data_IF_406228814340
#
_entry.id   IF_406228814340
#
_cell.length_a   1.000
_cell.length_b   1.000
_cell.length_c   1.000
_cell.angle_alpha   90.00
_cell.angle_beta   90.00
_cell.angle_gamma   90.00
#
_symmetry.space_group_name_H-M   'P 1'
#
loop_
_entity.id
_entity.type
_entity.pdbx_description
1 polymer ?
#
# COMPACT_ATOMS: atom_id res chain seq x y z
N UNK A 1 0.02 0.06 20.30
CA UNK A 1 1.08 -0.08 18.33
C UNK A 1 -0.30 -0.48 18.04
N UNK A 2 -0.96 0.05 17.41
CA UNK A 2 -1.88 -0.61 16.01
C UNK A 2 -1.80 -1.63 15.02
N UNK A 3 -0.28 -1.82 15.30
CA UNK A 3 0.51 -2.70 14.19
C UNK A 3 0.30 -4.39 15.32
N UNK A 4 0.38 -4.96 14.87
CA UNK A 4 0.64 -6.37 15.31
C UNK A 4 1.23 -7.55 14.59
N UNK A 5 2.44 -7.81 14.57
CA UNK A 5 3.38 -8.67 14.22
C UNK A 5 2.69 -9.81 14.25
N UNK A 6 2.78 -10.42 12.99
CA UNK A 6 2.22 -12.07 13.03
C UNK A 6 3.24 -12.87 12.14
N UNK A 7 3.87 -13.01 12.34
CA UNK A 7 5.24 -13.40 11.66
C UNK A 7 5.12 -12.85 10.31
N UNK A 8 4.39 -13.46 8.99
CA UNK A 8 4.54 -13.48 7.67
C UNK A 8 3.72 -11.97 7.62
N UNK A 9 3.82 -11.60 8.09
CA UNK A 9 3.08 -10.24 8.01
C UNK A 9 2.72 -8.94 9.19
N UNK A 10 2.83 -7.94 8.85
CA UNK A 10 1.97 -7.25 9.93
C UNK A 10 0.64 -6.68 9.81
N UNK A 11 -0.19 -6.40 10.79
CA UNK A 11 -1.65 -6.88 10.44
C UNK A 11 -1.79 -5.37 11.41
N UNK A 12 -2.09 -4.11 10.85
CA UNK A 12 -2.84 -3.09 11.15
C UNK A 12 -4.55 -3.55 12.13
N UNK A 13 -4.17 -3.13 13.57
CA UNK A 13 -5.22 -3.18 14.34
C UNK A 13 -6.28 -2.32 14.77
N UNK A 14 -6.08 -1.26 13.92
CA UNK A 14 -6.47 0.18 14.00
C UNK A 14 -7.75 0.12 14.19
N UNK A 15 -8.88 0.18 15.54
CA UNK A 15 -10.19 0.04 15.60
C UNK A 15 -10.95 0.54 14.22
N UNK A 16 -10.89 2.12 13.89
CA UNK A 16 -12.27 2.37 12.67
C UNK A 16 -11.08 1.72 11.05
N UNK A 17 -9.91 1.38 11.11
CA UNK A 17 -9.48 0.31 10.14
C UNK A 17 -10.35 -1.01 10.09
N UNK A 18 -10.56 -1.69 11.36
CA UNK A 18 -11.33 -3.18 11.84
C UNK A 18 -13.06 -2.49 11.62
N UNK A 19 -13.45 -1.63 11.91
CA UNK A 19 -14.67 -1.17 11.66
C UNK A 19 -15.24 -1.01 9.71
N UNK A 20 -14.25 -0.16 9.33
CA UNK A 20 -14.35 0.07 8.20
C UNK A 20 -14.29 -1.25 7.33
N UNK A 21 -13.02 -1.97 7.46
CA UNK A 21 -12.78 -3.73 6.43
C UNK A 21 -14.18 -4.15 6.71
N UNK A 22 -14.91 -4.06 8.11
CA UNK A 22 -15.91 -4.70 8.75
C UNK A 22 -17.05 -4.92 7.22
N UNK A 23 -17.65 -3.13 7.44
CA UNK A 23 -18.53 -2.36 6.47
C UNK A 23 -18.20 -3.35 4.78
N UNK A 24 -16.69 -3.17 4.55
CA UNK A 24 -16.48 -3.43 3.06
C UNK A 24 -16.78 -4.85 2.74
N UNK A 25 -16.60 -5.75 3.90
CA UNK A 25 -17.54 -7.02 4.01
C UNK A 25 -18.93 -7.58 3.57
N UNK A 26 -19.64 -6.20 4.04
CA UNK A 26 -20.97 -6.30 3.76
C UNK A 26 -21.60 -6.75 2.55
N UNK A 27 -22.26 -7.93 2.61
CA UNK A 27 -22.33 -8.08 1.07
C UNK A 27 -23.55 -7.19 0.33
N UNK A 28 -24.22 -6.15 1.75
CA UNK A 28 -24.91 -4.95 1.20
C UNK A 28 -24.51 -3.88 0.82
N UNK A 29 -23.01 -3.81 0.95
CA UNK A 29 -22.76 -2.38 1.00
C UNK A 29 -22.69 -2.16 -0.85
N UNK A 30 -23.06 -1.46 -1.18
CA UNK A 30 -23.53 -0.68 -2.53
C UNK A 30 -22.15 -0.19 -2.97
N UNK A 31 -21.84 -0.33 -3.98
CA UNK A 31 -20.67 0.25 -5.15
C UNK A 31 -19.72 1.19 -4.68
N UNK A 32 -20.90 2.26 -4.32
CA UNK A 32 -20.15 3.45 -3.94
C UNK A 32 -19.97 3.80 -2.24
N UNK A 33 -20.57 3.14 -1.40
CA UNK A 33 -20.06 2.73 -0.30
C UNK A 33 -18.84 2.03 -0.36
N UNK A 34 -18.97 1.01 -0.53
CA UNK A 34 -17.62 -0.23 -0.78
C UNK A 34 -16.48 1.26 -1.38
N UNK A 35 -16.35 1.97 -2.48
CA UNK A 35 -15.35 2.98 -3.15
C UNK A 35 -14.97 3.51 -1.96
N UNK A 36 -15.78 4.17 -1.21
CA UNK A 36 -15.29 5.63 -0.13
C UNK A 36 -15.05 4.74 0.93
N UNK A 37 -15.62 3.43 1.46
CA UNK A 37 -15.01 2.60 2.25
C UNK A 37 -13.43 2.43 1.85
N UNK A 38 -12.58 2.05 1.18
CA UNK A 38 -11.63 1.66 0.73
C UNK A 38 -10.70 2.94 0.37
N UNK A 39 -11.26 4.05 -0.14
CA UNK A 39 -10.56 5.23 0.07
C UNK A 39 -9.96 5.80 1.59
N UNK A 40 -11.05 5.28 2.44
CA UNK A 40 -10.94 5.75 3.71
C UNK A 40 -9.87 4.81 4.79
N UNK A 41 -10.03 3.63 4.05
CA UNK A 41 -9.01 2.24 4.54
C UNK A 41 -7.57 2.44 4.45
N UNK A 42 -7.30 2.77 3.05
CA UNK A 42 -6.22 3.18 2.69
C UNK A 42 -5.45 4.47 3.18
N UNK A 43 -6.55 5.71 3.93
CA UNK A 43 -6.04 6.54 4.51
C UNK A 43 -6.05 6.19 5.52
N UNK A 44 -6.26 5.15 6.13
CA UNK A 44 -6.20 5.08 7.80
C UNK A 44 -4.42 3.98 7.83
N UNK A 45 -4.48 3.43 6.89
CA UNK A 45 -3.49 2.63 6.60
C UNK A 45 -2.48 3.35 6.33
N UNK A 46 -2.35 4.54 5.65
CA UNK A 46 -1.04 5.38 5.30
C UNK A 46 -0.78 5.73 6.44
N UNK A 47 -1.75 6.26 7.18
CA UNK A 47 -1.46 7.22 8.57
C UNK A 47 -0.10 6.09 9.87
N UNK A 48 -1.20 4.67 9.65
CA UNK A 48 -0.35 3.55 10.37
C UNK A 48 1.18 3.16 10.09
N UNK A 49 1.01 3.36 8.51
CA UNK A 49 2.88 3.17 8.20
C UNK A 49 3.61 4.41 8.48
N UNK A 50 3.15 5.33 8.44
CA UNK A 50 3.89 6.44 8.92
C UNK A 50 4.30 6.40 10.47
N UNK A 51 3.13 5.98 11.13
CA UNK A 51 3.18 5.75 12.65
C UNK A 51 4.57 4.51 12.90
N UNK A 52 4.15 3.55 13.01
CA UNK A 52 4.90 2.31 12.68
C UNK A 52 5.71 2.19 12.24
N UNK A 53 6.54 2.66 11.18
CA UNK A 53 7.57 2.46 10.21
C UNK A 53 8.63 3.41 10.03
N UNK A 54 7.86 4.96 9.76
CA UNK A 54 8.87 5.72 9.44
C UNK A 54 9.62 6.72 10.40
N UNK A 55 10.81 6.87 10.29
CA UNK A 55 11.70 7.66 11.59
C UNK A 55 10.48 9.24 11.81
N UNK A 56 11.05 9.51 13.14
CA UNK A 56 11.18 11.13 12.98
C UNK A 56 12.49 11.80 13.41
N UNK A 57 12.80 12.93 13.30
CA UNK A 57 13.79 14.05 13.55
C UNK A 57 13.11 15.09 14.51
N UNK A 58 13.87 15.57 15.15
CA UNK A 58 13.87 16.93 15.76
C UNK A 58 14.65 17.80 14.93
N UNK A 59 13.17 19.11 14.76
CA UNK A 59 14.19 20.20 14.10
C UNK A 59 13.78 21.49 14.51
N UNK A 60 15.04 22.38 14.58
CA UNK A 60 14.31 24.04 14.97
C UNK A 60 12.99 24.51 14.49
N UNK A 61 12.07 25.23 15.01
CA UNK A 61 11.59 25.89 14.41
C UNK A 61 11.00 26.91 14.69
N UNK A 62 10.99 28.27 14.14
CA UNK A 62 10.39 29.73 14.55
C UNK A 62 9.07 30.00 14.32
N UNK A 63 8.45 29.81 15.47
CA UNK A 63 6.64 29.99 15.73
C UNK A 63 6.76 32.12 15.66
N UNK A 64 5.79 32.28 15.23
CA UNK A 64 5.68 33.92 15.14
C UNK A 64 5.85 34.34 16.53
N UNK A 65 6.05 33.70 18.05
CA UNK A 65 6.19 34.31 19.14
C UNK A 65 7.34 34.07 19.88
N UNK A 66 8.51 32.92 19.16
CA UNK A 66 9.49 32.33 19.68
C UNK A 66 10.36 31.31 19.10
N UNK A 67 11.28 30.72 18.99
CA UNK A 67 11.96 29.65 18.64
C UNK A 67 11.54 28.68 19.51
N UNK A 68 11.42 26.86 19.07
CA UNK A 68 11.17 25.88 19.70
C UNK A 68 11.92 24.94 18.51
N UNK A 69 11.76 23.17 19.41
CA UNK A 69 11.78 22.32 18.52
C UNK A 69 10.69 21.66 18.20
N UNK A 70 10.72 21.31 17.10
CA UNK A 70 9.56 20.09 16.22
C UNK A 70 10.06 19.19 16.23
N UNK A 71 9.25 18.32 15.21
CA UNK A 71 9.26 16.86 15.33
C UNK A 71 8.68 16.94 13.55
N UNK A 72 9.52 16.01 12.88
CA UNK A 72 9.04 15.86 11.89
C UNK A 72 9.23 14.05 11.25
N UNK A 73 8.46 13.51 10.46
CA UNK A 73 8.85 12.45 9.85
C UNK A 73 10.09 12.55 8.93
N UNK A 74 10.84 11.30 9.06
CA UNK A 74 11.88 11.61 7.87
C UNK A 74 10.80 10.24 6.44
N UNK A 75 11.63 10.88 5.76
CA UNK A 75 11.25 10.24 4.12
C UNK A 75 9.61 10.42 3.77
N UNK A 76 9.20 10.97 4.55
CA UNK A 76 7.70 11.53 4.14
C UNK A 76 7.47 11.95 2.78
N UNK A 77 8.26 12.93 1.97
CA UNK A 77 7.84 13.24 0.69
C UNK A 77 8.76 12.36 -0.25
N UNK A 78 9.70 10.96 0.15
CA UNK A 78 10.53 10.24 -0.45
C UNK A 78 9.60 9.05 -0.66
N UNK A 79 8.48 8.90 -0.66
CA UNK A 79 7.55 8.10 -1.04
C UNK A 79 6.73 7.67 -2.43
N UNK A 80 7.53 6.33 -2.83
CA UNK A 80 6.42 5.77 -4.07
C UNK A 80 5.66 5.00 -3.68
N UNK A 81 3.95 5.51 -4.77
CA UNK A 81 2.69 5.09 -4.18
C UNK A 81 2.85 3.53 -5.86
N UNK A 82 2.66 2.40 -5.96
CA UNK A 82 2.52 1.73 -7.14
C UNK A 82 0.63 1.29 -6.76
N UNK A 83 -0.20 1.81 -7.78
CA UNK A 83 -1.03 1.19 -8.05
C UNK A 83 -1.40 0.20 -8.81
N UNK A 84 -1.68 -0.95 -8.38
CA UNK A 84 -1.76 -2.43 -9.06
C UNK A 84 -3.47 -2.13 -9.69
N UNK A 85 -3.50 -1.57 -11.16
CA UNK A 85 -4.42 -1.66 -11.91
C UNK A 85 -5.82 -2.96 -11.51
N UNK A 86 -6.86 -3.27 -11.29
CA UNK A 86 -8.05 -1.84 -11.54
C UNK A 86 -8.47 -1.18 -9.87
N UNK A 87 -8.63 -2.56 -9.25
CA UNK A 87 -9.26 -2.59 -8.11
C UNK A 87 -8.48 -1.54 -7.20
N UNK A 88 -7.89 -1.43 -7.00
CA UNK A 88 -6.70 -0.74 -5.76
C UNK A 88 -6.74 0.97 -5.83
N UNK A 89 -7.52 0.97 -7.28
CA UNK A 89 -7.03 2.84 -7.67
C UNK A 89 -7.98 3.80 -6.15
N UNK A 90 -9.28 3.24 -5.75
CA UNK A 90 -9.85 3.95 -4.18
C UNK A 90 -8.98 3.54 -3.10
N UNK A 91 -8.55 2.83 -2.87
CA UNK A 91 -7.40 2.25 -1.74
C UNK A 91 -5.89 2.93 -1.91
N UNK A 92 -5.60 3.66 -2.93
CA UNK A 92 -4.21 3.93 -3.79
C UNK A 92 -4.65 5.74 -2.96
N UNK A 93 -5.95 5.82 -4.03
CA UNK A 93 -6.73 7.43 -3.63
C UNK A 93 -6.00 7.80 -2.03
N UNK A 94 -6.75 6.80 -1.30
CA UNK A 94 -6.14 6.96 0.44
C UNK A 94 -5.04 7.29 0.85
N UNK A 95 -4.18 6.52 0.45
CA UNK A 95 -2.95 6.50 0.06
C UNK A 95 -1.85 7.47 0.27
N UNK A 96 -2.64 8.56 -1.12
CA UNK A 96 -2.28 9.68 -1.51
C UNK A 96 -2.53 10.88 -0.53
N UNK A 97 -3.74 10.28 0.21
CA UNK A 97 -3.91 11.40 1.33
C UNK A 97 -3.67 11.28 2.17
N UNK A 98 -2.53 10.56 3.07
CA UNK A 98 -2.12 9.86 3.78
C UNK A 98 -0.24 10.50 3.30
N UNK A 99 0.47 10.58 2.17
CA UNK A 99 1.46 10.81 1.99
C UNK A 99 1.22 11.87 1.16
N UNK A 100 0.83 13.14 0.93
CA UNK A 100 0.35 14.27 -0.56
C UNK A 100 1.75 14.42 -1.40
N UNK A 101 3.07 14.19 -0.56
CA UNK A 101 3.67 14.26 -2.11
C UNK A 101 4.21 13.57 -2.34
N UNK A 102 3.61 12.09 -2.32
CA UNK A 102 4.44 10.64 -3.09
C UNK A 102 4.26 11.06 -4.40
N UNK A 103 5.38 10.20 -5.37
CA UNK A 103 4.98 10.03 -6.90
C UNK A 103 3.73 8.57 -6.64
N UNK A 104 3.32 8.61 -7.95
CA UNK A 104 2.38 7.38 -8.43
C UNK A 104 3.39 6.96 -9.60
N UNK A 105 3.41 5.66 -9.06
CA UNK A 105 3.11 4.64 -10.75
C UNK A 105 2.02 3.91 -10.73
N UNK A 106 2.13 3.04 -12.14
CA UNK A 106 0.68 2.27 -12.20
C UNK A 106 1.12 1.33 -13.01
N UNK A 107 0.67 -0.04 -12.28
CA UNK A 107 1.00 -1.37 -13.03
C UNK A 107 -0.54 -1.96 -13.63
N UNK A 108 -0.50 -2.11 -14.72
CA UNK A 108 -2.08 -2.99 -14.84
C UNK A 108 -1.64 -4.30 -15.16
N UNK A 109 -1.98 -5.08 -13.85
CA UNK A 109 -2.09 -6.46 -14.12
C UNK A 109 -3.42 -7.36 -13.98
N UNK A 110 -3.52 -8.89 -14.59
CA UNK A 110 -4.86 -9.00 -14.96
C UNK A 110 -4.63 -10.63 -14.57
N UNK A 111 -5.71 -11.28 -13.65
CA UNK A 111 -5.29 -12.96 -14.03
C UNK A 111 -5.73 -13.62 -15.24
N UNK A 112 -5.36 -14.23 -16.03
CA UNK A 112 -6.02 -14.97 -17.25
C UNK A 112 -7.01 -15.93 -16.64
N UNK A 113 -8.41 -15.42 -16.32
CA UNK A 113 -9.48 -16.69 -15.77
C UNK A 113 -9.60 -17.73 -16.49
N UNK A 114 -8.94 -17.50 -17.99
CA UNK A 114 -9.72 -18.31 -18.53
C UNK A 114 -8.76 -19.70 -19.15
N UNK A 115 -7.43 -19.69 -18.64
CA UNK A 115 -6.32 -20.25 -18.48
C UNK A 115 -6.27 -21.52 -17.15
N UNK A 116 -7.02 -20.78 -16.08
CA UNK A 116 -7.38 -21.77 -15.07
C UNK A 116 -6.29 -21.36 -13.69
N UNK A 117 -6.11 -21.91 -13.19
CA UNK A 117 -5.03 -22.33 -11.77
C UNK A 117 -4.41 -22.99 -12.07
N UNK A 118 -2.66 -23.45 -12.39
CA UNK A 118 -1.80 -23.63 -12.80
C UNK A 118 -2.27 -25.14 -11.03
N UNK A 119 -0.88 -26.49 -11.92
CA UNK A 119 -1.37 -27.54 -10.80
C UNK A 119 -0.72 -27.20 -9.63
N UNK A 120 0.63 -25.49 -9.26
CA UNK A 120 0.82 -25.20 -8.12
C UNK A 120 0.38 -24.58 -7.57
N UNK A 121 -0.98 -24.30 -8.06
CA UNK A 121 -2.08 -22.92 -7.32
C UNK A 121 -1.81 -22.02 -7.88
N UNK A 122 -1.17 -21.34 -8.74
CA UNK A 122 -0.74 -20.13 -9.32
C UNK A 122 -2.21 -19.91 -10.50
N UNK A 123 -2.02 -18.84 -10.87
CA UNK A 123 -2.91 -17.83 -11.90
C UNK A 123 -1.78 -17.26 -12.78
N UNK A 124 -1.77 -17.58 -14.10
CA UNK A 124 -1.07 -16.74 -15.06
C UNK A 124 -1.13 -15.25 -14.96
N UNK A 125 -0.65 -14.11 -14.42
CA UNK A 125 -0.59 -12.67 -14.71
C UNK A 125 0.04 -12.56 -16.02
N UNK A 126 -1.36 -11.80 -16.62
CA UNK A 126 -0.63 -10.37 -17.90
C UNK A 126 -0.34 -9.18 -17.36
N UNK A 127 0.98 -8.81 -17.62
CA UNK A 127 1.04 -7.48 -17.51
C UNK A 127 1.02 -6.51 -18.92
N UNK A 128 -0.55 -5.60 -18.64
CA UNK A 128 -0.62 -4.66 -20.53
C UNK A 128 0.27 -3.65 -20.19
N UNK A 129 0.75 -2.91 -18.99
CA UNK A 129 1.06 -1.80 -18.96
C UNK A 129 1.64 -1.36 -17.19
N UNK A 130 2.88 -0.73 -17.46
CA UNK A 130 3.93 -0.71 -16.55
C UNK A 130 4.09 1.26 -16.98
N UNK A 131 4.04 1.71 -16.05
CA UNK A 131 4.40 3.10 -16.14
C UNK A 131 4.94 3.67 -14.36
N UNK A 132 6.03 2.85 -14.20
CA UNK A 132 6.83 3.57 -12.40
C UNK A 132 7.38 5.17 -12.92
N UNK A 133 7.56 6.14 -11.97
CA UNK A 133 8.84 6.63 -11.60
C UNK A 133 9.95 6.72 -11.25
N UNK A 134 10.81 7.66 -11.61
CA UNK A 134 12.04 7.24 -11.07
C UNK A 134 12.00 6.95 -9.71
N UNK A 135 12.52 5.54 -8.97
CA UNK A 135 12.43 5.15 -7.44
C UNK A 135 14.07 5.17 -7.92
N UNK A 136 14.38 6.30 -6.17
CA UNK A 136 15.35 6.11 -5.78
C UNK A 136 16.15 5.41 -4.69
N UNK A 137 17.06 5.47 -4.39
CA UNK A 137 17.91 4.73 -2.94
C UNK A 137 16.77 4.93 -1.99
N UNK A 138 16.66 6.24 -1.55
CA UNK A 138 15.67 7.05 -0.31
C UNK A 138 14.42 7.16 -0.77
N UNK A 139 14.30 6.40 -1.32
CA UNK A 139 12.66 6.12 -1.80
C UNK A 139 11.80 5.17 -0.59
N UNK A 140 10.56 5.66 0.10
CA UNK A 140 10.03 4.37 0.80
C UNK A 140 8.88 4.05 -0.68
N UNK A 141 8.98 2.77 -1.11
CA UNK A 141 7.74 2.07 -2.17
C UNK A 141 7.00 1.59 -1.28
N UNK A 142 5.49 1.76 -1.97
CA UNK A 142 4.42 1.04 -1.73
C UNK A 142 3.71 0.47 -2.28
N UNK A 143 3.31 -0.87 -2.44
CA UNK A 143 2.85 -1.47 -3.48
C UNK A 143 1.68 -1.83 -3.33
N UNK A 144 0.35 -1.40 -3.34
CA UNK A 144 -0.87 -1.04 -2.88
C UNK A 144 -1.84 -2.34 -4.01
N UNK A 145 -2.32 -3.32 -3.53
CA UNK A 145 -3.68 -4.06 -4.12
C UNK A 145 -4.56 -4.90 -2.95
N UNK A 146 -5.96 -4.52 -3.44
CA UNK A 146 -6.55 -4.68 -1.65
C UNK A 146 -6.87 -6.12 -1.33
N UNK A 147 -6.72 -7.17 -2.31
CA UNK A 147 -6.87 -8.41 -2.05
C UNK A 147 -5.61 -9.36 -2.21
N UNK A 148 -4.57 -9.77 -1.54
CA UNK A 148 -3.58 -10.58 -1.48
C UNK A 148 -4.20 -12.25 -1.25
N UNK A 149 -4.30 -12.47 -2.65
CA UNK A 149 -5.11 -13.97 -2.43
C UNK A 149 -3.64 -15.12 -2.61
N UNK A 150 -3.26 -15.59 -3.56
CA UNK A 150 -2.29 -16.44 -3.85
C UNK A 150 -0.91 -15.92 -4.14
N UNK A 151 -1.06 -14.75 -4.01
CA UNK A 151 0.23 -14.09 -4.17
C UNK A 151 0.73 -14.02 -5.40
N UNK A 152 0.36 -14.50 -6.77
CA UNK A 152 0.68 -14.51 -7.89
C UNK A 152 0.27 -13.14 -8.28
N UNK A 153 -0.66 -12.28 -8.94
CA UNK A 153 -0.44 -10.59 -9.05
C UNK A 153 0.39 -10.27 -8.65
N UNK A 154 1.02 -9.91 -7.42
CA UNK A 154 1.78 -9.16 -6.36
C UNK A 154 3.00 -9.86 -6.58
N UNK A 155 3.28 -10.80 -6.84
CA UNK A 155 4.61 -11.56 -7.47
C UNK A 155 5.17 -10.84 -8.51
N UNK A 156 4.14 -10.95 -9.55
CA UNK A 156 4.60 -10.38 -11.00
C UNK A 156 4.85 -8.93 -10.81
N UNK A 157 3.97 -8.73 -10.79
CA UNK A 157 4.37 -6.44 -9.88
C UNK A 157 5.17 -6.38 -9.27
N UNK A 158 5.85 -7.14 -8.01
CA UNK A 158 7.14 -7.25 -7.78
C UNK A 158 8.16 -7.19 -8.43
N UNK A 159 8.54 -8.59 -9.34
CA UNK A 159 9.58 -8.49 -10.56
C UNK A 159 9.49 -7.25 -11.27
N UNK A 160 8.71 -6.64 -11.28
CA UNK A 160 8.87 -5.57 -12.39
C UNK A 160 9.12 -3.99 -11.74
N UNK A 161 8.84 -4.12 -10.34
CA UNK A 161 9.45 -2.75 -9.61
C UNK A 161 10.62 -3.31 -9.20
N UNK A 162 11.16 -4.26 -8.84
CA UNK A 162 12.38 -5.29 -8.17
C UNK A 162 13.01 -5.13 -9.91
N UNK A 163 12.81 -5.13 -10.99
CA UNK A 163 14.03 -4.95 -12.42
C UNK A 163 13.90 -4.14 -12.74
N UNK A 164 12.88 -2.86 -12.32
CA UNK A 164 13.13 -1.05 -12.38
C UNK A 164 13.77 -0.22 -11.23
N UNK A 165 14.23 -0.85 -10.45
CA UNK A 165 14.87 -0.52 -9.07
C UNK A 165 15.91 -0.90 -8.63
N UNK A 166 16.88 -0.33 -9.14
CA UNK A 166 18.25 -0.60 -8.62
C UNK A 166 18.51 -0.68 -6.70
N UNK A 167 18.03 0.14 -6.33
CA UNK A 167 17.80 0.32 -4.55
C UNK A 167 16.64 0.91 -3.86
N UNK A 168 16.37 0.70 -2.75
CA UNK A 168 14.96 1.67 -2.30
C UNK A 168 15.24 1.48 -0.35
N UNK A 169 14.63 2.09 -0.05
CA UNK A 169 15.22 2.74 1.34
C UNK A 169 14.08 2.03 2.22
N UNK A 170 12.47 1.42 1.70
CA UNK A 170 11.96 0.77 2.24
C UNK A 170 11.00 -0.27 1.30
N UNK A 171 10.34 -1.19 1.24
CA UNK A 171 8.89 -2.01 0.45
C UNK A 171 8.13 -2.44 1.57
N UNK A 172 7.23 -1.79 1.18
CA UNK A 172 5.48 -2.17 1.42
C UNK A 172 4.94 -3.28 0.68
N UNK A 173 4.28 -4.05 1.00
CA UNK A 173 3.29 -4.15 -0.19
C UNK A 173 2.24 -4.14 1.36
N UNK A 174 0.92 -3.85 0.16
CA UNK A 174 -0.02 -3.15 1.08
C UNK A 174 -1.46 -3.94 0.95
N UNK A 175 -1.89 -4.73 1.49
CA UNK A 175 -3.49 -5.29 1.12
C UNK A 175 -4.42 -4.97 2.32
N UNK A 176 -5.69 -4.85 2.27
CA UNK A 176 -6.81 -4.56 2.85
C UNK A 176 -7.31 -6.04 3.66
N UNK A 177 -7.23 -6.94 2.80
CA UNK A 177 -7.51 -8.70 3.44
C UNK A 177 -6.08 -9.22 2.40
N UNK A 178 -5.64 -10.42 3.54
CA UNK A 178 -4.15 -10.99 2.67
C UNK A 178 -4.72 -12.71 3.07
N UNK A 179 -4.66 -13.73 2.10
CA UNK A 179 -4.78 -15.04 2.88
C UNK A 179 -3.48 -15.45 3.15
N UNK A 180 -3.12 -16.53 3.97
CA UNK A 180 -2.10 -17.34 4.08
C UNK A 180 -0.95 -17.57 3.04
N UNK A 181 -1.55 -18.56 1.91
CA UNK A 181 -1.26 -18.97 0.65
C UNK A 181 -0.07 -17.76 -0.09
N UNK A 182 -0.86 -16.64 0.31
CA UNK A 182 -0.09 -15.26 -0.80
C UNK A 182 1.10 -14.46 0.00
N UNK A 183 1.16 -14.61 1.60
CA UNK A 183 2.11 -14.40 2.38
C UNK A 183 3.31 -15.12 2.16
N UNK A 184 3.06 -15.83 1.77
CA UNK A 184 4.30 -17.17 1.23
C UNK A 184 4.91 -17.03 0.07
#
# INVERSE_FOLDING_TARGET
MTIEDRDDAYLITHALATDTLSRLRDAETEQVAFRKGLVKLGRICGYEIIDGAMETEYVPVETPLAETTGERVKGLDDVVIINVLRAATPFVEGLLKAFPRAKQGVISAGRDEAAGMTDDGEFPITIDYVKLPEIRPEDTVIVADPMLATGSTMAAVLDHVLDEADDFEDLFVLSAVSAPAGLV
#
